data_IF_548530113800
#
_entry.id   IF_548530113800
#
_cell.length_a   1.000
_cell.length_b   1.000
_cell.length_c   1.000
_cell.angle_alpha   90.00
_cell.angle_beta   90.00
_cell.angle_gamma   90.00
#
_symmetry.space_group_name_H-M   'P 1'
#
loop_
_entity.id
_entity.type
_entity.pdbx_description
1 polymer ?
#
# COMPACT_ATOMS: atom_id res chain seq x y z
N UNK A 1 10.00 0.34 18.80
CA UNK A 1 9.33 1.09 18.16
C UNK A 1 7.75 1.08 18.19
N UNK A 2 7.07 0.23 18.68
CA UNK A 2 5.43 0.11 19.03
C UNK A 2 5.34 1.17 19.95
N UNK A 3 6.04 1.32 21.18
CA UNK A 3 5.71 2.63 22.19
C UNK A 3 6.31 3.79 21.41
N UNK A 4 7.63 4.20 20.78
CA UNK A 4 7.42 5.14 20.79
C UNK A 4 6.46 5.68 19.33
N UNK A 5 5.99 5.11 18.69
CA UNK A 5 4.78 5.29 17.68
C UNK A 5 3.51 5.57 18.22
N UNK A 6 3.25 5.08 19.21
CA UNK A 6 2.13 5.47 19.63
C UNK A 6 1.51 6.84 20.30
N UNK A 7 3.11 7.46 20.59
CA UNK A 7 3.30 9.02 21.12
C UNK A 7 3.87 9.74 19.70
N UNK A 8 3.53 9.52 18.34
CA UNK A 8 3.99 10.58 17.58
C UNK A 8 2.62 10.83 17.06
N UNK A 9 2.54 12.12 17.19
CA UNK A 9 1.01 12.70 16.37
C UNK A 9 1.73 13.53 14.78
N UNK A 10 3.26 13.10 14.66
CA UNK A 10 3.71 13.76 13.69
C UNK A 10 4.80 12.82 13.16
N UNK A 11 4.84 11.99 12.20
CA UNK A 11 6.19 11.28 11.58
C UNK A 11 7.18 11.85 10.98
N UNK A 12 8.31 11.99 11.35
CA UNK A 12 9.47 12.41 10.34
C UNK A 12 9.64 11.31 9.31
N UNK A 13 9.54 11.59 8.64
CA UNK A 13 9.75 10.34 7.03
C UNK A 13 11.54 10.04 7.26
N UNK A 14 12.08 11.15 7.09
CA UNK A 14 13.66 10.73 7.11
C UNK A 14 14.01 10.55 8.46
N UNK A 15 13.36 10.97 8.97
CA UNK A 15 14.56 10.06 10.40
C UNK A 15 13.83 8.83 10.67
N UNK A 16 13.07 8.51 9.89
CA UNK A 16 11.69 7.04 10.37
C UNK A 16 13.02 6.41 9.29
N UNK A 17 13.82 6.81 8.25
CA UNK A 17 14.10 6.16 7.06
C UNK A 17 15.71 5.99 7.47
N UNK A 18 15.97 6.61 8.77
CA UNK A 18 17.82 6.71 8.95
C UNK A 18 17.50 5.86 10.47
N UNK A 19 16.16 5.41 11.06
CA UNK A 19 16.43 4.65 12.31
C UNK A 19 17.00 3.27 12.06
N UNK A 20 18.10 2.46 13.02
CA UNK A 20 18.97 1.85 13.08
C UNK A 20 18.04 0.26 12.81
N UNK A 21 17.25 0.14 13.45
CA UNK A 21 16.07 -1.15 13.51
C UNK A 21 15.74 -1.23 12.37
N UNK A 22 15.30 -0.35 11.29
CA UNK A 22 15.09 -0.64 9.75
C UNK A 22 15.77 -1.07 9.28
N UNK A 23 15.01 -2.26 8.57
CA UNK A 23 15.76 -2.59 7.28
C UNK A 23 15.76 -2.16 6.44
N UNK A 24 16.76 -1.50 4.90
CA UNK A 24 16.69 -1.30 4.26
C UNK A 24 17.21 -2.07 2.90
N UNK A 25 16.47 -2.21 1.84
CA UNK A 25 16.65 -3.39 0.69
C UNK A 25 16.95 -2.43 -0.67
N UNK A 26 18.18 -2.66 -1.16
CA UNK A 26 18.42 -2.32 -2.44
C UNK A 26 16.91 -2.44 -3.53
N UNK A 27 16.44 -3.25 -3.47
CA UNK A 27 15.33 -4.21 -3.96
C UNK A 27 13.96 -4.33 -3.33
N UNK A 28 13.01 -4.67 -4.13
CA UNK A 28 11.42 -4.96 -3.23
C UNK A 28 11.76 -6.44 -3.51
N UNK A 29 10.89 -7.19 -3.12
CA UNK A 29 9.99 -8.25 -3.22
C UNK A 29 8.76 -8.84 -3.08
N UNK A 30 7.95 -9.72 -3.67
CA UNK A 30 6.77 -9.41 -3.91
C UNK A 30 6.25 -10.21 -2.46
N UNK A 31 4.68 -9.56 -1.95
CA UNK A 31 4.35 -9.71 -1.15
C UNK A 31 5.09 -9.70 0.58
N UNK A 32 5.74 -8.71 -0.31
CA UNK A 32 6.25 -7.84 1.47
C UNK A 32 6.22 -6.65 1.21
N UNK A 33 6.18 -5.89 2.63
CA UNK A 33 5.20 -4.80 2.32
C UNK A 33 6.51 -3.64 2.67
N UNK A 34 6.57 -2.54 1.92
CA UNK A 34 8.12 -1.22 2.07
C UNK A 34 7.48 0.03 1.92
N UNK A 35 8.25 0.71 2.82
CA UNK A 35 8.12 1.99 2.59
C UNK A 35 9.26 3.02 1.59
N UNK A 36 9.18 4.03 0.91
CA UNK A 36 10.45 4.51 0.60
C UNK A 36 9.73 5.40 -0.41
N UNK A 37 10.89 6.84 -0.54
CA UNK A 37 10.81 7.96 -0.83
C UNK A 37 9.91 7.81 -2.36
N UNK A 38 9.03 8.70 -3.47
CA UNK A 38 8.79 8.45 -4.89
C UNK A 38 8.60 10.07 -5.08
N UNK A 39 9.20 9.68 -6.52
CA UNK A 39 8.48 11.21 -7.35
C UNK A 39 8.42 10.49 -8.92
N UNK A 40 6.71 10.65 -8.85
CA UNK A 40 6.08 10.23 -9.92
C UNK A 40 6.41 10.77 -11.63
N UNK A 41 6.93 10.02 -12.31
CA UNK A 41 6.73 10.66 -13.60
C UNK A 41 6.22 11.41 -14.32
N UNK A 42 4.77 11.61 -14.03
CA UNK A 42 3.77 12.19 -14.35
C UNK A 42 3.19 12.85 -13.35
N UNK A 43 4.05 13.31 -12.45
CA UNK A 43 3.45 14.16 -11.42
C UNK A 43 2.57 15.30 -11.56
N UNK A 44 2.92 16.49 -12.70
CA UNK A 44 2.68 17.43 -13.61
C UNK A 44 0.92 17.18 -14.14
N UNK A 45 0.67 15.34 -13.98
CA UNK A 45 -0.38 15.55 -14.57
C UNK A 45 -1.72 14.51 -13.45
N UNK A 46 -1.20 14.43 -12.52
CA UNK A 46 -1.85 13.40 -11.36
C UNK A 46 -2.75 13.90 -10.92
N UNK A 47 -4.05 14.08 -10.56
CA UNK A 47 -4.82 14.83 -9.11
C UNK A 47 -4.21 14.95 -8.21
N UNK A 48 -3.43 13.83 -7.58
CA UNK A 48 -3.11 13.67 -6.53
C UNK A 48 -1.88 12.74 -6.81
N UNK A 49 -1.00 12.33 -5.97
CA UNK A 49 0.00 11.23 -5.26
C UNK A 49 0.77 11.33 -4.32
N UNK A 50 1.41 9.96 -3.92
CA UNK A 50 1.58 10.45 -2.34
C UNK A 50 3.19 9.89 -2.69
N UNK A 51 3.72 10.90 -2.11
CA UNK A 51 5.56 11.02 -2.37
C UNK A 51 6.42 10.16 -1.25
N UNK A 52 5.34 9.05 -0.36
CA UNK A 52 5.92 8.34 0.55
C UNK A 52 5.44 6.92 0.65
N UNK A 53 4.94 6.01 -0.42
CA UNK A 53 4.07 5.32 -0.27
C UNK A 53 4.36 4.00 0.62
N UNK A 54 3.07 3.25 1.12
CA UNK A 54 3.25 2.31 1.81
C UNK A 54 2.84 1.37 0.98
N UNK A 55 4.08 0.40 0.61
CA UNK A 55 3.21 -0.57 -0.85
C UNK A 55 3.63 -2.03 -0.38
N UNK A 56 2.56 -3.18 -0.82
CA UNK A 56 3.05 -4.88 -1.00
C UNK A 56 2.83 -4.70 -2.27
N UNK A 57 4.48 -5.26 -3.34
CA UNK A 57 4.32 -5.29 -4.48
C UNK A 57 3.57 -6.71 -4.81
N UNK A 58 3.19 -6.70 -6.19
CA UNK A 58 2.47 -7.52 -6.19
C UNK A 58 2.89 -8.53 -7.67
N UNK A 59 3.49 -7.97 -8.87
CA UNK A 59 3.81 -8.38 -9.88
C UNK A 59 4.35 -7.23 -10.73
N UNK A 60 5.51 -7.82 -11.92
CA UNK A 60 6.54 -7.04 -12.01
C UNK A 60 6.08 -6.42 -13.28
N UNK A 61 6.37 -5.35 -13.61
CA UNK A 61 5.63 -4.29 -14.83
C UNK A 61 6.66 -3.64 -15.39
N UNK A 62 6.89 -3.07 -16.57
CA UNK A 62 7.28 -2.64 -17.38
C UNK A 62 8.37 -1.27 -16.71
N UNK A 63 9.23 -0.95 -16.13
CA UNK A 63 10.41 -0.45 -15.86
C UNK A 63 10.40 -0.37 -14.41
N UNK A 64 9.40 -1.69 -13.55
CA UNK A 64 9.71 -1.54 -12.18
C UNK A 64 8.12 -2.10 -11.88
N UNK A 65 7.13 -2.14 -11.16
CA UNK A 65 6.03 -3.18 -10.55
C UNK A 65 5.16 -2.42 -10.10
N UNK A 66 4.16 -2.87 -10.35
CA UNK A 66 2.71 -3.07 -9.55
C UNK A 66 2.72 -3.46 -8.31
N UNK A 67 1.81 -2.57 -7.20
CA UNK A 67 1.98 -2.61 -6.09
C UNK A 67 0.74 -2.33 -5.72
N UNK A 68 0.18 -2.62 -4.41
CA UNK A 68 -1.08 -1.60 -3.80
C UNK A 68 0.14 -0.92 -2.22
N UNK A 69 -0.59 0.60 -2.40
CA UNK A 69 -0.67 1.04 -2.36
C UNK A 69 -1.50 1.65 -0.45
N UNK A 70 -1.52 0.99 0.89
CA UNK A 70 -2.34 1.01 1.08
C UNK A 70 -2.74 2.61 1.71
N UNK A 71 -2.29 3.45 1.32
CA UNK A 71 -2.28 4.96 2.07
C UNK A 71 -3.87 5.51 1.25
N UNK A 72 -3.95 4.89 0.17
CA UNK A 72 -5.34 5.12 -0.51
C UNK A 72 -6.82 4.41 0.09
N UNK A 73 -5.98 3.23 0.71
CA UNK A 73 -7.50 2.86 1.27
C UNK A 73 -7.58 3.13 2.64
N UNK A 74 -9.00 3.64 2.64
CA UNK A 74 -9.82 4.23 3.78
C UNK A 74 -9.70 3.15 5.15
N UNK A 75 -8.76 4.11 6.70
CA UNK A 75 -8.47 2.98 7.11
C UNK A 75 -9.72 1.95 7.71
N UNK A 76 -10.94 1.81 7.83
CA UNK A 76 -11.55 0.72 8.32
C UNK A 76 -11.24 -0.60 6.89
N UNK A 77 -10.70 -0.45 6.03
CA UNK A 77 -10.91 -1.05 4.82
C UNK A 77 -9.57 -1.84 4.88
N UNK A 78 -8.52 -0.96 5.04
CA UNK A 78 -6.57 -1.55 5.50
C UNK A 78 -6.91 -2.50 6.93
N UNK A 79 -7.71 -2.49 7.88
CA UNK A 79 -8.13 -3.29 9.03
C UNK A 79 -8.50 -4.38 8.28
N UNK A 80 -9.34 -4.55 7.64
CA UNK A 80 -10.18 -5.83 7.04
C UNK A 80 -9.10 -6.16 6.07
N UNK A 81 -8.57 -5.90 5.44
CA UNK A 81 -7.43 -6.31 4.44
C UNK A 81 -6.15 -6.98 5.14
N UNK A 82 -5.88 -6.58 6.37
CA UNK A 82 -4.62 -6.81 6.79
C UNK A 82 -4.61 -7.95 8.03
N UNK A 83 -6.11 -8.04 8.42
CA UNK A 83 -6.39 -8.86 8.70
C UNK A 83 -6.45 -10.30 8.06
N UNK A 84 -6.95 -10.43 6.83
CA UNK A 84 -6.61 -11.08 5.62
C UNK A 84 -5.68 -11.66 5.59
N UNK A 85 -4.82 -10.92 4.98
CA UNK A 85 -3.30 -10.98 5.41
C UNK A 85 -2.78 -11.80 6.24
N UNK A 86 -2.61 -11.69 7.71
CA UNK A 86 -2.41 -11.95 8.85
C UNK A 86 -3.07 -13.64 9.34
N UNK A 87 -4.46 -13.26 8.68
CA UNK A 87 -5.21 -14.71 8.92
C UNK A 87 -3.96 -15.70 8.10
N UNK A 88 -3.29 -15.88 6.98
CA UNK A 88 -2.48 -16.41 6.38
C UNK A 88 -1.18 -16.51 7.22
N UNK A 89 -0.79 -15.31 6.87
CA UNK A 89 0.80 -15.24 7.49
C UNK A 89 0.96 -16.15 8.95
N UNK A 90 -0.14 -15.97 10.00
CA UNK A 90 0.19 -16.74 11.17
C UNK A 90 -0.39 -17.76 11.38
N UNK A 91 -0.70 -18.53 10.23
CA UNK A 91 -1.39 -19.52 10.19
C UNK A 91 -0.37 -20.61 10.34
N UNK A 92 -0.16 -21.44 11.82
CA UNK A 92 0.28 -22.30 12.19
C UNK A 92 0.35 -23.64 11.19
N UNK A 93 -0.83 -23.79 10.71
CA UNK A 93 -0.93 -25.27 9.79
C UNK A 93 -0.71 -25.18 8.42
N UNK A 94 -0.09 -24.15 7.93
CA UNK A 94 0.12 -23.80 6.87
C UNK A 94 1.73 -23.94 6.57
N UNK A 95 2.64 -24.28 5.60
CA UNK A 95 3.85 -24.00 5.68
C UNK A 95 4.04 -23.10 4.98
N UNK A 96 5.17 -22.78 4.44
CA UNK A 96 6.13 -21.49 4.32
C UNK A 96 5.33 -21.21 2.39
N UNK A 97 5.48 -22.51 1.66
CA UNK A 97 4.98 -22.54 0.53
C UNK A 97 3.25 -22.19 0.33
N UNK A 98 2.28 -22.49 0.95
CA UNK A 98 1.27 -22.36 1.29
C UNK A 98 0.99 -21.46 1.72
N UNK A 99 1.53 -20.17 3.03
CA UNK A 99 1.15 -19.20 2.70
C UNK A 99 1.83 -17.96 1.64
N UNK A 100 2.48 -18.51 1.15
CA UNK A 100 3.41 -17.38 -0.33
C UNK A 100 2.31 -17.52 -0.61
N UNK A 101 1.51 -18.54 -1.90
CA UNK A 101 0.64 -18.94 -2.45
C UNK A 101 -1.05 -18.05 -2.20
N UNK A 102 -1.02 -18.47 -0.96
CA UNK A 102 -2.32 -18.07 -0.49
C UNK A 102 -2.25 -15.97 -0.25
N UNK A 103 -1.31 -15.51 0.08
CA UNK A 103 -0.88 -14.89 -0.02
C UNK A 103 -1.08 -13.87 -1.46
N UNK A 104 -0.64 -14.54 -1.71
CA UNK A 104 -0.20 -14.03 -3.61
C UNK A 104 -1.91 -14.39 -4.21
N UNK A 105 -2.45 -15.39 -4.15
CA UNK A 105 -3.89 -15.34 -4.26
C UNK A 105 -5.01 -13.89 -3.80
N UNK A 106 -4.95 -14.27 -2.53
CA UNK A 106 -5.69 -12.61 -2.25
C UNK A 106 -5.27 -11.21 -2.17
N UNK A 107 -3.82 -10.64 -2.98
CA UNK A 107 -3.39 -9.91 -2.97
C UNK A 107 -3.61 -9.88 -4.97
N UNK A 108 -3.55 -10.71 -5.20
CA UNK A 108 -4.23 -10.54 -6.88
C UNK A 108 -5.28 -10.86 -6.87
N UNK A 109 -6.27 -11.20 -5.99
CA UNK A 109 -7.99 -11.45 -6.16
C UNK A 109 -8.56 -9.96 -5.53
N UNK A 110 -7.82 -9.14 -4.98
CA UNK A 110 -7.70 -7.49 -4.43
C UNK A 110 -7.98 -6.64 -5.78
N UNK A 111 -7.21 -7.07 -6.60
CA UNK A 111 -7.10 -6.16 -8.13
C UNK A 111 -8.67 -5.80 -8.35
N UNK A 112 -9.17 -6.81 -8.72
CA UNK A 112 -10.96 -7.49 -8.51
C UNK A 112 -11.50 -6.32 -7.69
N UNK A 113 -11.39 -6.45 -6.62
CA UNK A 113 -12.62 -5.81 -5.69
C UNK A 113 -12.63 -4.10 -6.11
N UNK A 114 -13.85 -3.70 -6.25
CA UNK A 114 -13.59 -2.39 -6.37
C UNK A 114 -12.79 -1.26 -5.49
N UNK A 115 -12.72 -1.58 -4.48
CA UNK A 115 -12.34 -0.98 -3.21
C UNK A 115 -11.08 -0.51 -3.69
N UNK A 116 -10.44 -1.87 -4.15
CA UNK A 116 -8.88 -1.01 -4.53
C UNK A 116 -8.25 -1.36 -5.46
N UNK A 117 -8.90 -0.76 -6.94
CA UNK A 117 -8.83 -0.41 -7.90
C UNK A 117 -7.70 0.94 -7.48
N UNK A 118 -8.26 2.07 -7.07
CA UNK A 118 -7.63 3.11 -6.72
C UNK A 118 -6.09 2.62 -6.54
N UNK A 119 -6.18 2.04 -5.05
CA UNK A 119 -5.00 1.39 -4.28
C UNK A 119 -3.81 0.83 -5.28
N UNK A 120 -4.15 0.27 -6.41
CA UNK A 120 -3.50 -0.36 -7.34
C UNK A 120 -2.42 0.58 -8.39
N UNK A 121 -0.84 0.58 -7.78
CA UNK A 121 -0.25 1.60 -8.96
C UNK A 121 0.84 0.85 -9.43
N UNK A 122 1.20 1.56 -10.60
CA UNK A 122 2.30 1.03 -11.44
C UNK A 122 3.38 1.80 -10.46
N UNK A 123 4.30 2.12 -10.36
CA UNK A 123 5.51 2.35 -9.80
C UNK A 123 7.07 2.00 -10.40
N UNK A 124 7.29 3.18 -10.53
CA UNK A 124 8.78 3.02 -11.49
C UNK A 124 10.36 3.21 -11.05
N UNK A 125 11.48 1.68 -11.43
CA UNK A 125 12.41 2.27 -10.20
C UNK A 125 13.21 3.23 -10.40
N UNK A 126 13.64 3.54 -11.58
CA UNK A 126 13.95 5.07 -11.79
C UNK A 126 13.48 6.62 -10.81
N UNK A 127 11.98 6.13 -10.28
CA UNK A 127 11.67 6.95 -9.63
C UNK A 127 11.22 7.18 -8.41
N UNK A 128 11.83 6.11 -8.09
CA UNK A 128 12.36 5.47 -6.02
C UNK A 128 13.33 6.27 -5.63
N UNK A 129 13.34 7.14 -4.66
CA UNK A 129 14.30 7.97 -4.46
C UNK A 129 15.08 7.65 -3.43
N UNK A 130 14.81 6.65 -2.71
CA UNK A 130 15.47 5.84 -1.53
C UNK A 130 15.70 4.64 -1.49
N UNK A 131 16.22 4.28 -0.42
CA UNK A 131 16.04 2.01 -0.56
C UNK A 131 14.61 2.22 -0.34
N UNK A 132 14.42 0.97 -0.36
CA UNK A 132 13.31 0.47 0.37
C UNK A 132 13.42 -0.03 1.87
N UNK A 133 12.52 0.42 2.87
CA UNK A 133 12.78 0.14 4.04
C UNK A 133 11.72 -0.53 4.03
N UNK A 134 11.91 -2.18 4.62
CA UNK A 134 11.38 -3.22 4.39
C UNK A 134 10.40 -3.06 6.23
N UNK A 135 9.21 -3.28 6.07
CA UNK A 135 8.60 -3.54 7.05
C UNK A 135 8.51 -5.43 7.67
N UNK A 136 8.83 -5.23 8.51
CA UNK A 136 8.76 -6.82 8.79
C UNK A 136 7.00 -7.06 9.07
N UNK A 137 6.59 -8.10 8.56
CA UNK A 137 5.18 -8.95 9.19
C UNK A 137 4.57 -8.55 10.51
N UNK A 138 5.21 -8.85 11.64
CA UNK A 138 4.72 -8.40 13.32
C UNK A 138 4.75 -7.05 12.75
N UNK A 139 5.08 -6.29 11.82
CA UNK A 139 4.89 -4.80 12.17
C UNK A 139 3.70 -4.16 11.72
N UNK A 140 3.24 -4.95 10.52
CA UNK A 140 2.48 -4.43 9.24
C UNK A 140 1.14 -3.85 10.21
N UNK A 141 0.42 -4.18 11.04
CA UNK A 141 -0.39 -3.61 11.36
C UNK A 141 -0.25 -1.82 12.10
N UNK A 142 1.24 -1.74 12.75
CA UNK A 142 1.69 -0.32 13.02
C UNK A 142 1.68 -0.27 11.82
N UNK A 143 2.49 0.02 10.97
CA UNK A 143 2.92 0.64 9.88
C UNK A 143 1.34 0.55 9.12
N UNK A 144 0.90 0.08 8.81
CA UNK A 144 -0.22 0.51 8.17
C UNK A 144 -1.56 1.48 8.74
N UNK A 145 -1.51 1.78 10.03
CA UNK A 145 -2.10 3.08 10.86
C UNK A 145 -1.04 3.76 11.02
N UNK A 146 0.07 3.66 10.93
CA UNK A 146 1.12 5.47 10.92
C UNK A 146 0.82 5.78 10.12
N UNK A 147 0.64 7.61 10.10
CA UNK A 147 -0.06 8.56 9.35
C UNK A 147 1.63 8.96 8.78
N UNK A 148 1.89 7.88 7.69
CA UNK A 148 3.56 7.99 6.73
C UNK A 148 3.35 8.62 5.47
N UNK A 149 1.85 8.56 5.38
CA UNK A 149 1.51 9.43 3.63
C UNK A 149 2.08 10.92 3.56
N UNK A 150 2.41 10.72 2.09
CA UNK A 150 3.14 12.02 2.10
C UNK A 150 2.47 12.95 0.48
N UNK A 151 0.86 12.82 1.10
CA UNK A 151 0.21 13.68 0.04
C UNK A 151 0.15 15.01 -0.68
N UNK A 152 0.49 15.09 -1.95
CA UNK A 152 0.87 16.37 -2.64
C UNK A 152 -0.49 16.37 -3.66
N UNK A 153 -1.13 17.64 -3.51
CA UNK A 153 -1.89 18.26 -4.28
C UNK A 153 -3.77 17.74 -3.83
N UNK A 154 -4.09 17.08 -2.52
CA UNK A 154 -4.63 16.69 -1.65
C UNK A 154 -4.47 16.07 -0.70
N UNK A 155 -5.74 16.15 0.64
CA UNK A 155 -5.78 15.41 1.70
C UNK A 155 -6.11 13.77 2.06
N UNK A 156 -5.44 13.52 3.01
CA UNK A 156 -6.13 11.95 3.09
C UNK A 156 -7.72 12.07 3.05
N UNK A 157 -8.88 12.61 3.57
CA UNK A 157 -9.92 12.77 3.78
C UNK A 157 -10.61 12.77 2.32
N UNK A 158 -10.16 13.78 1.61
CA UNK A 158 -10.26 14.07 -0.07
C UNK A 158 -10.12 12.65 -0.91
N UNK A 159 -9.30 12.01 -0.73
CA UNK A 159 -8.92 10.54 -1.61
C UNK A 159 -9.38 9.34 -1.02
N UNK A 160 -9.96 9.25 0.36
CA UNK A 160 -11.30 8.27 0.65
C UNK A 160 -11.90 8.88 0.31
N UNK A 161 -12.51 9.93 0.03
CA UNK A 161 -14.15 10.59 -0.51
C UNK A 161 -14.08 10.01 -2.32
N UNK A 162 -13.19 10.06 -2.52
CA UNK A 162 -13.00 9.80 -4.46
C UNK A 162 -13.07 8.34 -4.62
N UNK A 163 -11.58 7.34 -3.46
CA UNK A 163 -12.60 6.19 -3.66
C UNK A 163 -14.07 5.54 -3.40
N UNK A 164 -14.70 6.16 -2.21
CA UNK A 164 -16.04 5.63 -1.97
C UNK A 164 -16.85 6.12 -3.05
N UNK A 165 -16.86 7.25 -3.85
CA UNK A 165 -17.47 7.62 -5.18
C UNK A 165 -17.41 6.74 -6.48
N UNK A 166 -15.60 6.67 -6.47
CA UNK A 166 -15.09 5.40 -7.92
C UNK A 166 -15.82 4.33 -6.85
N UNK A 167 -15.94 3.54 -6.20
CA UNK A 167 -16.55 2.36 -5.48
C UNK A 167 -18.53 2.58 -5.42
N UNK A 168 -18.92 3.54 -5.60
CA UNK A 168 -20.36 3.79 -5.82
C UNK A 168 -20.71 3.75 -7.39
N UNK A 169 -20.17 4.61 -8.68
CA UNK A 169 -20.04 4.74 -9.80
C UNK A 169 -20.26 3.01 -10.07
N UNK A 170 -19.41 2.29 -9.95
CA UNK A 170 -19.07 1.08 -10.28
C UNK A 170 -20.42 -0.09 -9.93
N UNK A 171 -20.84 0.37 -8.86
CA UNK A 171 -22.28 -0.24 -8.44
C UNK A 171 -23.33 -0.16 -8.86
N UNK A 172 -23.74 1.22 -8.89
CA UNK A 172 -24.51 1.39 -9.99
C UNK A 172 -24.61 1.03 -11.59
N UNK A 173 -25.21 0.22 -11.88
CA UNK A 173 -25.61 0.08 -13.75
C UNK A 173 -25.52 1.06 -14.29
N UNK A 174 -24.42 0.75 -14.60
CA UNK A 174 -24.61 1.49 -16.40
C UNK A 174 -25.51 1.80 -17.30
N UNK A 175 -25.83 3.37 -17.41
CA UNK A 175 -26.63 3.43 -18.30
C UNK A 175 -27.26 2.18 -19.99
N UNK A 176 -26.23 2.08 -20.15
CA UNK A 176 -25.95 0.49 -21.10
C UNK A 176 -26.15 -0.57 -21.01
N UNK A 177 -25.99 -0.79 -19.87
CA UNK A 177 -26.38 -2.26 -19.19
C UNK A 177 -28.51 -2.74 -18.92
N UNK A 178 -28.58 -1.24 -19.06
CA UNK A 178 -30.53 -1.19 -19.23
C UNK A 178 -30.86 -1.46 -20.22
N UNK A 179 -30.38 -1.55 -21.31
CA UNK A 179 -30.81 -1.82 -22.79
C UNK A 179 -31.35 -3.16 -23.36
#
# INVERSE_FOLDING_TARGET
>A
FRKRVQRLTRVNRDQLMREPEVTRRATHSYGGMFMYFYDPKHKDKLPYYDRFPLTIPVEPAKGGFRGINLHYLPPVLRAKFLDALLGITNNKKYDESTKFNLTYRLLNSSRNMRYFKPCFKHYLLDHVKSRFAEVPAPEWEIATFLPTAQWEKSSAGRIYSDSRKTCLLYTSPSPRDTA
#
